data_IF_979439912514
#
_entry.id   IF_979439912514
#
_cell.length_a   1.000
_cell.length_b   1.000
_cell.length_c   1.000
_cell.angle_alpha   90.00
_cell.angle_beta   90.00
_cell.angle_gamma   90.00
#
_symmetry.space_group_name_H-M   'P 1'
#
loop_
_entity.id
_entity.type
_entity.pdbx_description
1 polymer ?
#
# COMPACT_ATOMS: atom_id res chain seq x y z
N UNK A 1 -34.79 45.57 -38.40
CA UNK A 1 -34.54 44.81 -37.28
C UNK A 1 -33.02 44.51 -37.27
N UNK A 2 -31.76 44.68 -36.28
CA UNK A 2 -30.87 44.58 -36.18
C UNK A 2 -29.90 43.25 -35.34
N UNK A 3 -30.10 42.35 -36.44
CA UNK A 3 -30.11 40.84 -36.14
C UNK A 3 -28.80 41.04 -35.74
N UNK A 4 -27.73 41.42 -36.29
CA UNK A 4 -26.26 41.45 -35.96
C UNK A 4 -26.14 41.81 -34.11
N UNK A 5 -26.95 42.36 -33.34
CA UNK A 5 -26.95 42.57 -31.73
C UNK A 5 -26.79 41.29 -31.22
N UNK A 6 -27.74 39.91 -32.04
CA UNK A 6 -27.53 38.74 -31.42
C UNK A 6 -26.01 38.09 -31.26
N UNK A 7 -25.51 38.64 -32.29
CA UNK A 7 -24.17 37.91 -32.17
C UNK A 7 -23.07 38.39 -30.93
N UNK A 8 -23.75 39.42 -30.25
CA UNK A 8 -23.36 39.85 -28.80
C UNK A 8 -23.62 38.61 -27.79
N UNK A 9 -24.51 38.11 -27.87
CA UNK A 9 -24.84 36.71 -27.12
C UNK A 9 -23.02 35.64 -27.28
N UNK A 10 -22.35 35.81 -28.13
CA UNK A 10 -21.32 34.89 -27.76
C UNK A 10 -20.56 35.33 -27.03
N UNK A 11 -19.99 34.77 -26.14
CA UNK A 11 -19.19 35.03 -24.89
C UNK A 11 -19.29 36.46 -24.20
N UNK A 12 -20.60 36.71 -23.90
CA UNK A 12 -20.78 38.00 -23.21
C UNK A 12 -20.73 37.53 -21.87
N UNK A 13 -20.74 38.60 -20.70
CA UNK A 13 -21.06 38.18 -19.10
C UNK A 13 -22.37 37.99 -19.36
N UNK A 14 -22.64 36.77 -18.29
CA UNK A 14 -24.13 36.14 -18.30
C UNK A 14 -25.13 36.93 -17.43
N UNK A 15 -24.46 38.05 -16.52
CA UNK A 15 -25.31 39.09 -16.53
C UNK A 15 -25.21 40.67 -17.09
N UNK A 16 -24.77 40.69 -18.28
CA UNK A 16 -24.86 41.55 -19.48
C UNK A 16 -26.50 41.26 -20.21
N UNK A 17 -26.51 42.73 -20.67
CA UNK A 17 -27.82 42.73 -21.39
C UNK A 17 -28.01 42.54 -23.22
N UNK A 18 -28.53 41.46 -23.71
CA UNK A 18 -28.57 41.77 -24.94
C UNK A 18 -30.18 41.96 -25.55
N UNK A 19 -30.12 42.75 -26.27
CA UNK A 19 -31.65 43.53 -26.64
C UNK A 19 -32.66 43.40 -25.42
N UNK A 20 -31.92 44.10 -24.60
CA UNK A 20 -33.14 44.37 -22.94
C UNK A 20 -32.93 43.29 -22.11
N UNK A 21 -32.86 42.02 -22.86
CA UNK A 21 -32.62 40.76 -22.20
C UNK A 21 -31.29 40.06 -21.35
N UNK A 22 -31.16 39.59 -20.30
CA UNK A 22 -30.13 39.18 -19.61
C UNK A 22 -29.35 38.65 -20.60
N UNK A 23 -28.22 38.12 -20.79
CA UNK A 23 -27.77 37.03 -21.74
C UNK A 23 -27.79 35.67 -21.01
N UNK A 24 -27.97 35.13 -19.40
CA UNK A 24 -28.74 34.54 -18.65
C UNK A 24 -30.34 33.61 -19.17
N UNK A 25 -30.62 34.86 -19.15
CA UNK A 25 -32.51 34.83 -19.67
C UNK A 25 -32.63 34.24 -20.74
N UNK A 26 -32.10 34.74 -21.65
CA UNK A 26 -32.47 34.11 -23.01
C UNK A 26 -32.74 32.82 -23.39
N UNK A 27 -33.38 32.26 -24.11
CA UNK A 27 -34.17 31.28 -24.17
C UNK A 27 -34.48 30.85 -25.60
N UNK A 28 -34.85 29.57 -26.31
CA UNK A 28 -35.26 29.78 -27.82
C UNK A 28 -36.53 30.31 -28.33
N UNK A 29 -37.73 30.55 -27.13
CA UNK A 29 -38.73 31.29 -27.49
C UNK A 29 -38.42 32.92 -27.50
N UNK A 30 -37.40 33.58 -27.06
CA UNK A 30 -36.87 34.87 -27.14
C UNK A 30 -36.29 35.11 -28.64
N UNK A 31 -35.68 34.13 -29.12
CA UNK A 31 -35.32 34.40 -30.07
C UNK A 31 -36.30 34.68 -31.50
N UNK A 32 -37.22 33.06 -31.14
CA UNK A 32 -38.42 33.14 -32.36
C UNK A 32 -39.04 34.43 -32.29
N UNK A 33 -39.56 35.59 -31.21
CA UNK A 33 -39.91 36.41 -30.52
C UNK A 33 -39.37 37.27 -31.76
N UNK A 34 -37.49 37.36 -31.45
CA UNK A 34 -36.96 37.73 -32.76
C UNK A 34 -37.55 37.98 -34.20
N UNK A 35 -37.68 35.99 -34.52
CA UNK A 35 -37.55 35.78 -36.01
C UNK A 35 -39.12 36.15 -36.03
N UNK A 36 -39.63 36.39 -35.72
CA UNK A 36 -41.51 36.81 -35.70
C UNK A 36 -41.45 38.33 -36.16
N UNK A 37 -40.80 39.20 -35.38
CA UNK A 37 -40.92 40.57 -35.28
C UNK A 37 -40.29 40.63 -36.66
N UNK A 38 -39.24 40.02 -37.14
CA UNK A 38 -38.49 40.44 -38.52
C UNK A 38 -38.98 40.21 -39.54
N UNK A 39 -39.63 38.94 -39.83
CA UNK A 39 -40.74 38.69 -40.52
C UNK A 39 -41.88 39.54 -41.07
N UNK A 40 -42.23 39.95 -39.57
CA UNK A 40 -43.35 41.10 -39.59
C UNK A 40 -42.72 42.82 -39.98
N UNK A 41 -41.70 42.71 -39.63
CA UNK A 41 -40.96 43.92 -40.48
C UNK A 41 -40.80 43.71 -41.96
N UNK A 42 -40.55 42.85 -42.14
CA UNK A 42 -40.18 42.57 -43.72
C UNK A 42 -41.60 42.69 -44.41
N UNK A 43 -42.35 42.50 -44.08
CA UNK A 43 -43.69 42.69 -44.41
C UNK A 43 -44.29 44.02 -44.61
N UNK A 44 -44.31 44.67 -43.67
CA UNK A 44 -45.12 46.21 -43.09
C UNK A 44 -43.87 47.32 -43.22
N UNK A 45 -42.85 46.96 -43.14
CA UNK A 45 -41.76 47.60 -42.76
C UNK A 45 -41.36 48.67 -43.93
N UNK A 46 -40.96 50.17 -43.59
CA UNK A 46 -40.46 51.34 -44.22
C UNK A 46 -39.56 51.06 -45.10
N UNK A 47 -39.84 51.41 -46.65
CA UNK A 47 -38.89 50.81 -47.75
C UNK A 47 -38.55 49.89 -48.75
N UNK A 48 -37.98 49.43 -49.00
CA UNK A 48 -37.81 49.02 -50.50
C UNK A 48 -38.10 47.73 -49.74
N UNK A 49 -39.16 46.64 -50.70
CA UNK A 49 -39.53 45.42 -49.88
C UNK A 49 -38.24 44.52 -50.72
N UNK A 50 -37.80 44.59 -51.32
CA UNK A 50 -36.34 43.76 -51.78
C UNK A 50 -35.32 43.75 -50.80
N UNK A 51 -35.05 44.94 -50.77
CA UNK A 51 -33.91 45.07 -49.01
C UNK A 51 -34.63 44.64 -47.92
N UNK A 52 -35.87 44.75 -47.50
CA UNK A 52 -36.10 44.34 -46.12
C UNK A 52 -36.27 42.81 -46.39
N UNK A 53 -37.05 42.07 -47.11
CA UNK A 53 -36.70 40.72 -47.12
C UNK A 53 -35.30 40.13 -47.26
N UNK A 54 -34.25 40.78 -47.84
CA UNK A 54 -33.06 40.43 -48.15
C UNK A 54 -32.45 40.10 -46.34
N UNK A 55 -32.88 41.75 -46.26
CA UNK A 55 -31.93 41.64 -44.82
C UNK A 55 -32.43 40.77 -43.73
N UNK A 56 -34.15 40.49 -44.00
CA UNK A 56 -34.77 38.92 -43.16
C UNK A 56 -34.06 37.73 -43.18
N UNK A 57 -33.71 37.44 -44.49
CA UNK A 57 -33.09 36.25 -45.10
C UNK A 57 -31.86 36.22 -44.14
N UNK A 58 -30.86 37.30 -44.82
CA UNK A 58 -29.66 37.44 -44.47
C UNK A 58 -29.50 36.85 -42.64
N UNK A 59 -30.41 37.00 -42.00
CA UNK A 59 -30.26 37.28 -40.55
C UNK A 59 -31.50 35.96 -40.11
N UNK A 60 -32.28 35.59 -40.83
CA UNK A 60 -32.25 34.03 -40.48
C UNK A 60 -31.46 33.15 -40.98
N UNK A 61 -30.87 33.06 -42.02
CA UNK A 61 -29.97 31.91 -42.60
C UNK A 61 -28.65 32.14 -41.67
N UNK A 62 -28.21 33.29 -41.65
CA UNK A 62 -27.09 33.61 -40.84
C UNK A 62 -26.89 33.58 -39.47
N UNK A 63 -27.74 34.70 -38.75
CA UNK A 63 -27.36 34.96 -37.66
C UNK A 63 -28.50 34.08 -36.82
N UNK A 64 -29.96 33.66 -36.92
CA UNK A 64 -30.30 32.66 -36.23
C UNK A 64 -29.81 31.47 -35.47
N UNK A 65 -29.05 30.60 -36.72
CA UNK A 65 -28.85 29.05 -35.94
C UNK A 65 -27.43 29.41 -35.23
N UNK A 66 -26.51 30.77 -35.45
CA UNK A 66 -25.38 30.72 -34.65
C UNK A 66 -26.00 31.58 -33.29
N UNK A 67 -27.25 32.32 -33.13
CA UNK A 67 -27.78 32.85 -31.69
C UNK A 67 -28.15 31.42 -30.74
N UNK A 68 -29.02 30.26 -31.72
CA UNK A 68 -29.50 29.43 -31.01
C UNK A 68 -28.62 28.47 -30.75
N UNK A 69 -27.03 28.45 -30.97
CA UNK A 69 -25.80 27.83 -30.92
C UNK A 69 -25.85 28.65 -29.35
N UNK A 70 -25.14 29.61 -29.60
CA UNK A 70 -24.62 30.76 -28.11
C UNK A 70 -26.01 30.60 -26.94
N UNK A 71 -27.14 30.81 -26.99
CA UNK A 71 -27.92 30.44 -25.98
C UNK A 71 -27.38 29.26 -25.58
N UNK A 72 -27.40 28.21 -25.42
CA UNK A 72 -27.45 26.72 -25.56
C UNK A 72 -25.76 27.07 -24.68
N UNK A 73 -24.78 26.96 -25.33
CA UNK A 73 -23.12 27.68 -24.74
C UNK A 73 -23.58 28.59 -23.57
N UNK A 74 -24.20 29.43 -23.36
CA UNK A 74 -24.80 30.30 -22.34
C UNK A 74 -25.38 29.65 -21.51
N UNK A 75 -26.59 28.59 -21.39
CA UNK A 75 -26.87 27.55 -20.70
C UNK A 75 -26.08 27.32 -19.80
N UNK A 76 -25.34 26.30 -21.02
CA UNK A 76 -24.09 25.57 -20.22
C UNK A 76 -23.23 26.29 -18.97
N UNK A 77 -23.00 27.74 -19.51
CA UNK A 77 -21.91 28.54 -18.64
C UNK A 77 -23.14 28.83 -17.33
N UNK A 78 -24.56 29.19 -17.33
CA UNK A 78 -25.27 29.16 -16.15
C UNK A 78 -24.65 27.86 -15.58
N UNK A 79 -25.10 26.64 -16.12
CA UNK A 79 -24.96 25.60 -15.36
C UNK A 79 -23.46 25.17 -14.47
N UNK A 80 -22.43 26.13 -15.28
CA UNK A 80 -20.93 25.67 -14.41
C UNK A 80 -21.33 26.75 -13.74
N UNK A 81 -21.77 28.16 -13.30
CA UNK A 81 -21.51 29.13 -12.50
C UNK A 81 -22.36 28.31 -11.16
N UNK A 82 -23.60 27.63 -11.66
CA UNK A 82 -24.22 27.16 -10.47
C UNK A 82 -23.80 26.16 -9.75
N UNK A 83 -22.89 24.98 -10.52
CA UNK A 83 -22.02 24.10 -9.60
C UNK A 83 -20.83 24.50 -9.16
N UNK A 84 -20.14 25.88 -9.52
CA UNK A 84 -19.33 26.56 -8.47
C UNK A 84 -19.87 27.29 -7.51
N UNK A 85 -21.09 27.52 -7.30
CA UNK A 85 -21.98 28.32 -6.51
C UNK A 85 -22.05 27.30 -5.32
N UNK A 86 -22.62 25.65 -5.78
CA UNK A 86 -23.03 24.74 -4.74
C UNK A 86 -21.59 24.37 -4.42
N UNK A 87 -20.62 24.33 -5.11
CA UNK A 87 -19.29 23.96 -4.65
C UNK A 87 -18.66 24.48 -3.30
N UNK A 88 -19.01 26.17 -3.33
CA UNK A 88 -18.71 26.96 -2.61
C UNK A 88 -18.85 27.10 -1.64
N UNK A 89 -20.62 26.75 -1.70
CA UNK A 89 -21.48 27.00 -0.14
C UNK A 89 -20.90 25.34 0.60
N UNK A 90 -20.75 24.55 -0.33
CA UNK A 90 -20.90 23.10 0.40
C UNK A 90 -19.35 22.98 1.02
N UNK A 91 -18.26 23.83 0.67
CA UNK A 91 -16.91 24.10 1.84
C UNK A 91 -17.09 24.85 2.70
N UNK A 92 -17.79 25.89 2.48
CA UNK A 92 -18.27 27.25 3.46
C UNK A 92 -19.14 26.47 4.53
N UNK A 93 -19.92 25.44 4.70
CA UNK A 93 -21.29 25.38 5.32
C UNK A 93 -20.88 23.57 6.34
N UNK A 94 -19.53 23.52 5.55
CA UNK A 94 -18.46 22.22 6.60
C UNK A 94 -17.53 22.51 6.99
N UNK A 95 -16.83 20.97 7.40
CA UNK A 95 -15.43 21.21 8.36
C UNK A 95 -14.45 21.49 7.12
N UNK A 96 -15.05 21.05 5.78
CA UNK A 96 -13.85 21.03 4.54
C UNK A 96 -13.55 22.96 4.52
N UNK A 97 -13.79 23.67 4.83
CA UNK A 97 -13.20 24.70 4.71
C UNK A 97 -12.11 25.14 5.21
N UNK A 98 -11.91 24.01 6.61
CA UNK A 98 -10.31 23.87 7.20
C UNK A 98 -9.35 23.40 6.49
N UNK A 99 -9.41 22.57 5.30
CA UNK A 99 -9.05 21.27 4.91
C UNK A 99 -9.36 21.80 3.15
N UNK A 100 -10.10 22.16 2.70
CA UNK A 100 -10.10 22.43 0.87
C UNK A 100 -9.67 23.95 0.50
N UNK A 101 -9.14 23.91 -0.10
CA UNK A 101 -9.28 25.51 -0.76
C UNK A 101 -9.46 25.13 -2.01
N UNK A 102 -10.09 26.69 -2.01
CA UNK A 102 -10.59 27.12 -3.59
C UNK A 102 -10.52 27.77 -4.46
N UNK A 103 -9.93 27.72 -5.71
CA UNK A 103 -9.07 28.60 -6.92
C UNK A 103 -9.67 30.41 -6.88
N UNK A 104 -9.25 31.36 -7.51
CA UNK A 104 -10.16 32.59 -7.68
C UNK A 104 -11.40 32.41 -8.55
N UNK A 105 -12.07 31.50 -9.38
CA UNK A 105 -12.84 30.79 -10.04
C UNK A 105 -13.94 30.18 -8.94
N UNK A 106 -13.84 29.97 -7.53
CA UNK A 106 -14.15 28.74 -6.89
C UNK A 106 -13.97 27.31 -7.20
N UNK A 107 -13.59 27.04 -7.85
CA UNK A 107 -13.04 25.76 -8.71
C UNK A 107 -12.51 24.62 -7.39
N UNK A 108 -12.55 23.48 -6.98
CA UNK A 108 -11.41 22.87 -6.59
C UNK A 108 -10.00 23.15 -6.55
N UNK A 109 -8.96 23.38 -5.50
CA UNK A 109 -7.79 23.65 -5.88
C UNK A 109 -6.99 22.40 -5.41
N UNK A 110 -7.18 22.89 -4.08
CA UNK A 110 -6.31 21.80 -3.23
C UNK A 110 -7.03 21.42 -1.68
N UNK A 111 -6.53 20.06 -1.36
CA UNK A 111 -6.95 19.77 -0.03
C UNK A 111 -6.16 19.22 0.93
N UNK A 112 -5.79 19.23 2.13
CA UNK A 112 -5.07 19.17 3.04
C UNK A 112 -5.03 17.41 3.58
N UNK A 113 -4.54 16.68 3.28
CA UNK A 113 -4.40 15.07 3.74
C UNK A 113 -4.14 15.37 5.67
N UNK A 114 -4.22 14.66 6.39
CA UNK A 114 -4.26 14.61 7.67
C UNK A 114 -3.83 12.81 8.01
N UNK A 115 -2.68 12.91 8.32
CA UNK A 115 -2.01 11.33 8.51
C UNK A 115 -1.94 10.70 9.91
N UNK A 116 -2.00 12.39 11.08
CA UNK A 116 -1.79 12.46 12.08
C UNK A 116 -1.25 13.48 12.92
N UNK A 117 -1.37 13.11 14.26
CA UNK A 117 -0.50 14.88 15.02
C UNK A 117 0.12 15.97 14.35
N UNK A 118 1.13 15.30 13.85
CA UNK A 118 1.92 16.09 12.86
C UNK A 118 1.98 15.95 11.30
N UNK A 119 1.46 14.80 10.41
CA UNK A 119 1.54 14.17 9.54
C UNK A 119 0.71 15.14 8.82
N UNK A 120 0.90 15.73 7.86
CA UNK A 120 0.03 16.38 6.89
C UNK A 120 0.35 16.53 5.09
N UNK A 121 -0.28 16.55 3.98
CA UNK A 121 0.13 16.83 2.67
C UNK A 121 -1.19 17.20 2.00
N UNK A 122 -0.33 18.05 0.85
CA UNK A 122 -1.78 18.65 0.08
C UNK A 122 -1.80 17.50 -1.00
N UNK A 123 -3.04 17.81 -1.80
CA UNK A 123 -3.37 16.68 -2.58
C UNK A 123 -4.46 17.62 -3.59
N UNK A 124 -4.64 17.43 -4.99
CA UNK A 124 -4.76 18.36 -6.24
C UNK A 124 -6.15 17.43 -6.52
N UNK A 125 -6.82 17.65 -7.42
CA UNK A 125 -7.89 16.58 -8.40
C UNK A 125 -7.29 15.72 -9.19
N UNK A 126 -5.57 15.83 -9.39
CA UNK A 126 -4.90 15.09 -10.66
C UNK A 126 -4.45 13.69 -9.72
N UNK A 127 -3.84 14.94 -8.56
CA UNK A 127 -2.76 13.56 -7.43
C UNK A 127 -3.58 12.81 -6.74
N UNK A 128 -5.06 12.36 -6.57
CA UNK A 128 -5.72 12.13 -5.77
C UNK A 128 -5.75 10.65 -6.42
N UNK A 129 -5.68 10.34 -7.68
CA UNK A 129 -5.71 9.29 -8.44
C UNK A 129 -4.67 8.47 -7.80
N UNK A 130 -3.60 8.87 -6.92
CA UNK A 130 -2.59 8.07 -6.56
C UNK A 130 -2.91 7.33 -4.87
N UNK A 131 -3.89 7.93 -4.61
CA UNK A 131 -4.41 7.39 -3.17
C UNK A 131 -3.96 8.44 -2.60
N UNK A 132 -4.43 8.04 -1.23
CA UNK A 132 -4.07 9.48 0.27
C UNK A 132 -3.59 8.28 1.08
N UNK A 133 -2.81 6.45 1.26
CA UNK A 133 -2.15 6.31 2.44
C UNK A 133 -2.89 6.03 3.21
N UNK A 134 -2.19 6.20 4.40
CA UNK A 134 -2.50 5.54 5.66
C UNK A 134 -3.36 7.24 6.66
N UNK A 135 -3.69 7.91 5.55
CA UNK A 135 -4.71 8.82 6.07
C UNK A 135 -5.90 8.69 7.54
N UNK A 136 -5.64 10.04 8.59
CA UNK A 136 -6.91 9.63 9.47
C UNK A 136 -8.22 9.04 8.70
N UNK A 137 -9.32 8.77 8.87
CA UNK A 137 -10.31 8.29 8.97
C UNK A 137 -11.47 9.61 8.45
N UNK A 138 -11.25 10.23 9.41
CA UNK A 138 -11.86 12.12 8.94
C UNK A 138 -11.40 12.33 7.57
N UNK A 139 -10.26 12.38 7.27
CA UNK A 139 -9.23 12.88 5.85
C UNK A 139 -9.95 11.89 4.85
N UNK A 140 -10.15 10.99 5.04
CA UNK A 140 -10.78 9.83 4.09
C UNK A 140 -12.28 10.48 3.57
N UNK A 141 -13.42 10.53 4.71
CA UNK A 141 -14.77 11.13 4.33
C UNK A 141 -14.40 12.80 3.73
N UNK A 142 -13.13 13.35 4.04
CA UNK A 142 -13.03 14.86 3.39
C UNK A 142 -12.30 14.31 1.67
N UNK A 143 -11.31 13.80 1.96
CA UNK A 143 -10.92 13.47 0.34
C UNK A 143 -11.93 13.02 -0.23
N UNK A 144 -12.80 12.35 -0.06
CA UNK A 144 -14.21 11.95 -0.81
C UNK A 144 -14.78 12.90 -1.23
N UNK A 145 -15.37 13.90 -0.23
CA UNK A 145 -16.15 14.90 -0.69
C UNK A 145 -15.55 15.91 -1.66
N UNK A 146 -13.88 15.74 -1.22
CA UNK A 146 -12.96 16.79 -2.18
C UNK A 146 -12.81 16.16 -3.74
N UNK A 147 -13.01 14.50 -3.62
CA UNK A 147 -12.80 13.98 -4.78
C UNK A 147 -14.07 13.98 -5.67
N UNK A 148 -15.53 14.47 -4.85
CA UNK A 148 -16.88 14.87 -5.60
C UNK A 148 -16.54 15.85 -6.18
N UNK A 149 -16.20 16.97 -5.60
CA UNK A 149 -16.61 18.14 -6.18
C UNK A 149 -15.63 18.02 -7.25
N UNK A 150 -14.62 17.48 -7.36
CA UNK A 150 -13.38 17.38 -8.79
C UNK A 150 -13.77 16.86 -10.06
N UNK A 151 -14.85 15.70 -9.32
CA UNK A 151 -15.64 15.15 -10.58
C UNK A 151 -16.76 15.84 -11.28
N UNK A 152 -17.75 16.58 -10.45
CA UNK A 152 -18.54 17.63 -11.30
C UNK A 152 -17.74 18.66 -12.04
N UNK A 153 -16.67 18.77 -11.88
CA UNK A 153 -16.02 19.98 -12.70
C UNK A 153 -14.98 19.44 -13.77
N UNK A 154 -15.35 17.87 -13.84
CA UNK A 154 -14.07 17.14 -14.74
C UNK A 154 -13.08 17.43 -14.55
N UNK A 155 -12.37 17.58 -13.03
CA UNK A 155 -10.86 17.11 -12.62
C UNK A 155 -10.37 16.19 -12.05
N UNK A 156 -11.24 15.40 -12.29
CA UNK A 156 -10.95 14.02 -11.78
C UNK A 156 -12.09 12.84 -12.73
N UNK A 157 -11.86 11.46 -12.07
CA UNK A 157 -12.26 10.23 -12.50
C UNK A 157 -13.85 9.49 -11.59
N UNK A 158 -14.37 9.07 -11.99
CA UNK A 158 -15.46 8.61 -11.56
C UNK A 158 -15.08 7.38 -10.54
N UNK A 159 -13.57 6.23 -11.44
CA UNK A 159 -12.99 5.76 -10.61
C UNK A 159 -12.26 6.10 -9.52
N UNK A 160 -11.65 7.72 -9.57
CA UNK A 160 -10.88 7.92 -8.22
C UNK A 160 -12.15 7.92 -7.32
N UNK A 161 -13.28 8.79 -7.43
CA UNK A 161 -13.89 9.05 -6.59
C UNK A 161 -14.31 7.36 -6.14
N UNK A 162 -14.87 6.50 -6.69
CA UNK A 162 -15.35 4.97 -6.28
C UNK A 162 -13.87 4.06 -5.34
N UNK A 163 -12.90 4.49 -5.78
CA UNK A 163 -11.65 3.81 -4.74
C UNK A 163 -11.74 4.68 -3.51
N UNK A 164 -11.38 6.01 -3.08
CA UNK A 164 -11.97 6.90 -2.34
C UNK A 164 -12.48 6.30 -1.38
N UNK A 165 -13.74 6.33 -1.91
CA UNK A 165 -15.09 5.58 -1.08
C UNK A 165 -15.10 4.38 -0.04
N UNK A 166 -14.41 3.60 -1.28
CA UNK A 166 -13.83 1.98 -0.69
C UNK A 166 -13.16 1.72 -0.03
N UNK A 167 -12.36 3.07 0.30
CA UNK A 167 -11.06 3.06 1.52
C UNK A 167 -11.54 3.22 2.20
N UNK A 168 -12.78 4.61 2.40
CA UNK A 168 -13.18 5.10 3.27
C UNK A 168 -14.00 4.34 4.31
N UNK A 169 -14.84 3.41 3.36
CA UNK A 169 -15.73 2.72 4.03
C UNK A 169 -15.05 1.29 4.88
N UNK A 170 -13.89 1.51 4.27
CA UNK A 170 -12.94 0.14 4.61
C UNK A 170 -12.24 0.62 6.02
N UNK A 171 -11.23 1.80 5.90
CA UNK A 171 -10.08 2.28 7.06
C UNK A 171 -10.57 2.20 8.60
N UNK A 172 -11.55 2.52 8.79
CA UNK A 172 -11.74 2.08 10.66
C UNK A 172 -11.61 1.05 10.87
N UNK A 173 -12.03 0.13 10.06
CA UNK A 173 -12.45 -1.53 10.63
C UNK A 173 -10.83 -1.87 10.42
N UNK A 174 -10.24 -1.58 9.48
CA UNK A 174 -8.71 -1.95 9.09
C UNK A 174 -7.84 -1.43 9.91
N UNK A 175 -7.77 -0.15 10.49
CA UNK A 175 -7.27 0.27 11.73
C UNK A 175 -7.28 -0.63 13.20
N UNK A 176 -8.36 -0.76 13.39
CA UNK A 176 -8.60 -1.40 14.18
C UNK A 176 -8.09 -2.77 14.59
N UNK A 177 -8.02 -3.20 13.04
CA UNK A 177 -7.16 -4.75 12.91
C UNK A 177 -5.54 -4.81 12.73
N UNK A 178 -5.43 -3.22 12.29
CA UNK A 178 -4.21 -3.36 12.50
C UNK A 178 -3.19 -3.17 13.75
N UNK A 179 -4.22 -2.37 14.43
CA UNK A 179 -3.97 -2.40 16.25
C UNK A 179 -4.09 -3.30 16.82
N UNK A 180 -4.77 -4.31 16.64
CA UNK A 180 -5.34 -5.47 17.39
C UNK A 180 -3.64 -6.42 17.25
N UNK A 181 -3.53 -6.31 15.49
CA UNK A 181 -2.25 -7.37 15.29
C UNK A 181 -1.02 -6.68 15.91
N UNK A 182 -0.41 -5.07 16.16
CA UNK A 182 0.30 -5.08 16.69
C UNK A 182 0.28 -5.47 18.19
N UNK A 183 -0.16 -5.04 19.10
CA UNK A 183 -0.57 -5.50 20.16
C UNK A 183 -0.37 -6.88 20.36
N UNK A 184 -0.73 -7.66 19.52
CA UNK A 184 -0.98 -9.09 19.76
C UNK A 184 0.73 -9.48 19.35
N UNK A 185 1.09 -8.80 18.03
CA UNK A 185 2.54 -9.15 17.96
C UNK A 185 3.66 -8.97 19.04
N UNK A 186 3.41 -7.80 19.90
CA UNK A 186 4.06 -7.52 21.15
C UNK A 186 3.92 -7.95 22.43
N UNK A 187 2.23 -8.71 22.67
CA UNK A 187 2.28 -9.34 23.66
C UNK A 187 3.31 -10.56 23.60
N UNK A 188 2.80 -11.31 22.52
CA UNK A 188 3.86 -12.91 21.99
C UNK A 188 5.29 -12.39 22.02
N UNK A 189 5.55 -11.12 21.43
CA UNK A 189 7.04 -10.93 21.34
C UNK A 189 7.72 -10.96 22.66
N UNK A 190 7.04 -10.51 24.26
CA UNK A 190 7.30 -10.30 25.14
C UNK A 190 7.35 -11.66 25.68
N UNK A 191 6.98 -12.63 25.47
CA UNK A 191 6.80 -14.33 25.54
C UNK A 191 7.75 -14.82 25.40
N UNK A 192 8.51 -15.51 26.19
CA UNK A 192 10.16 -16.37 25.96
C UNK A 192 9.64 -17.40 24.93
N UNK A 193 8.65 -18.09 24.70
CA UNK A 193 7.95 -19.47 24.53
C UNK A 193 6.47 -19.38 23.72
N UNK A 194 5.94 -18.64 23.14
CA UNK A 194 4.37 -18.49 22.65
C UNK A 194 4.08 -20.01 22.28
N UNK A 195 3.15 -20.33 22.55
CA UNK A 195 2.32 -21.84 21.73
C UNK A 195 2.25 -21.83 20.60
N UNK A 196 2.78 -22.59 19.67
CA UNK A 196 2.58 -23.08 18.33
C UNK A 196 1.23 -22.52 17.52
N UNK A 197 0.41 -22.39 18.37
CA UNK A 197 -1.44 -22.67 18.14
C UNK A 197 -1.11 -20.69 17.93
N UNK A 198 -0.88 -19.84 19.07
CA UNK A 198 -1.14 -18.97 19.16
C UNK A 198 -0.30 -18.16 17.63
N UNK A 199 1.13 -18.56 17.77
CA UNK A 199 1.85 -18.23 16.55
C UNK A 199 1.09 -18.28 15.09
N UNK A 200 0.76 -19.66 14.88
CA UNK A 200 -0.62 -19.50 13.68
C UNK A 200 -1.12 -18.66 13.43
N UNK A 201 -1.92 -18.27 14.54
CA UNK A 201 -3.07 -17.30 14.33
C UNK A 201 -2.62 -15.87 14.10
N UNK A 202 -1.24 -15.46 14.37
CA UNK A 202 -1.08 -14.24 14.73
C UNK A 202 -0.58 -13.98 12.98
N UNK A 203 0.27 -15.34 12.71
CA UNK A 203 0.58 -15.33 11.19
C UNK A 203 -0.26 -15.52 9.93
N UNK A 204 -1.73 -15.95 10.43
CA UNK A 204 -2.80 -16.32 10.14
C UNK A 204 -3.52 -14.42 9.71
N UNK A 205 -3.18 -13.94 10.52
CA UNK A 205 -3.91 -12.48 11.07
C UNK A 205 -2.98 -11.30 10.12
N UNK A 206 -1.58 -11.85 10.26
CA UNK A 206 -0.47 -11.13 8.81
C UNK A 206 -1.21 -11.06 7.79
N UNK A 207 -1.29 -12.35 7.46
CA UNK A 207 -1.50 -12.54 5.97
C UNK A 207 -2.97 -12.03 5.59
N UNK A 208 -3.93 -11.93 6.03
CA UNK A 208 -5.17 -11.68 6.29
C UNK A 208 -5.33 -10.20 6.23
N UNK A 209 -4.56 -9.42 6.84
CA UNK A 209 -4.20 -7.79 6.69
C UNK A 209 -2.96 -7.63 5.63
N UNK A 210 -2.33 -8.55 5.26
CA UNK A 210 -1.60 -7.78 3.86
C UNK A 210 -2.82 -8.15 2.82
N UNK A 211 -3.49 -9.31 2.95
CA UNK A 211 -4.70 -9.06 1.63
C UNK A 211 -5.67 -8.08 1.71
N UNK A 212 -5.99 -7.52 2.74
CA UNK A 212 -6.58 -6.21 2.96
C UNK A 212 -6.54 -5.07 2.35
N UNK A 213 -5.14 -5.14 2.84
CA UNK A 213 -4.21 -3.38 2.35
C UNK A 213 -3.92 -3.77 0.74
N UNK A 214 -3.99 -4.60 0.21
CA UNK A 214 -3.47 -5.30 -1.13
C UNK A 214 -4.78 -4.81 -2.17
N UNK A 215 -5.89 -5.19 -1.34
CA UNK A 215 -7.23 -4.99 -1.79
C UNK A 215 -7.62 -3.93 -2.11
N UNK A 216 -7.36 -2.75 -1.09
CA UNK A 216 -7.49 -1.51 -0.41
C UNK A 216 -6.79 -0.73 -1.74
N UNK A 217 -5.66 -1.46 -2.14
CA UNK A 217 -4.44 -0.69 -2.89
C UNK A 217 -4.08 0.45 -2.06
N UNK A 218 -3.80 -0.08 -0.71
CA UNK A 218 -2.95 0.54 0.29
C UNK A 218 -1.52 0.12 0.42
N UNK A 219 -0.39 1.29 0.71
CA UNK A 219 0.85 0.52 0.51
C UNK A 219 1.26 -0.59 1.83
N UNK A 220 2.14 -1.80 1.39
CA UNK A 220 2.13 -2.07 2.49
C UNK A 220 3.53 -2.24 3.77
N UNK A 221 3.13 -0.68 3.91
CA UNK A 221 4.52 0.00 4.75
C UNK A 221 3.92 0.67 6.13
N UNK A 222 2.79 1.03 6.66
CA UNK A 222 2.15 0.96 7.88
C UNK A 222 3.07 0.82 8.69
N UNK A 223 4.21 1.78 9.94
CA UNK A 223 4.81 1.17 10.71
C UNK A 223 4.75 0.45 11.64
N UNK A 224 2.93 0.63 12.50
CA UNK A 224 2.26 -0.44 13.16
C UNK A 224 3.22 -2.08 12.38
N UNK A 225 2.03 -2.40 10.86
CA UNK A 225 1.73 -3.47 10.78
C UNK A 225 3.74 -3.87 10.12
N UNK A 226 4.42 -3.15 9.78
CA UNK A 226 5.14 -3.68 9.39
C UNK A 226 6.30 -4.00 11.12
N UNK A 227 6.50 -3.00 11.87
CA UNK A 227 6.82 -3.28 13.30
C UNK A 227 6.45 -4.55 13.83
N UNK A 228 5.25 -5.22 13.80
CA UNK A 228 4.58 -6.22 13.96
C UNK A 228 4.74 -7.21 13.17
N UNK A 229 4.61 -7.47 11.69
CA UNK A 229 5.93 -8.04 10.88
C UNK A 229 6.86 -8.51 11.33
N UNK A 230 7.48 -8.17 11.95
CA UNK A 230 8.84 -8.17 12.10
C UNK A 230 9.39 -8.90 13.33
N UNK A 231 8.19 -8.61 14.16
CA UNK A 231 8.17 -9.83 15.65
C UNK A 231 7.43 -10.94 15.15
N UNK A 232 6.98 -11.06 14.26
CA UNK A 232 6.42 -11.98 13.82
C UNK A 232 7.24 -13.53 13.35
N UNK A 233 8.22 -12.61 12.44
CA UNK A 233 9.74 -13.25 11.38
C UNK A 233 10.18 -13.80 12.74
N UNK A 234 10.58 -12.65 14.11
CA UNK A 234 11.60 -13.11 15.07
C UNK A 234 10.88 -13.95 15.76
N UNK A 235 9.50 -14.32 15.83
CA UNK A 235 8.74 -16.00 16.83
C UNK A 235 9.20 -16.47 16.01
N UNK A 236 8.71 -16.71 14.59
CA UNK A 236 8.87 -17.69 14.13
C UNK A 236 9.98 -18.60 13.91
N UNK A 237 11.65 -17.65 13.52
CA UNK A 237 12.67 -18.08 13.74
C UNK A 237 12.98 -18.52 15.13
N UNK A 238 12.65 -18.07 16.00
CA UNK A 238 12.66 -18.32 17.57
C UNK A 238 12.76 -19.64 17.72
N UNK A 239 11.07 -19.88 17.34
CA UNK A 239 9.64 -21.01 17.49
C UNK A 239 10.97 -22.22 16.58
N UNK A 240 11.25 -22.14 15.47
CA UNK A 240 11.70 -23.48 15.29
C UNK A 240 13.19 -23.76 15.41
N UNK A 241 13.87 -22.78 15.74
CA UNK A 241 15.04 -22.88 16.70
C UNK A 241 14.92 -23.69 17.61
N UNK A 242 13.68 -23.63 18.64
CA UNK A 242 13.56 -24.28 19.69
C UNK A 242 12.86 -25.67 19.18
N UNK A 243 12.11 -26.19 18.11
CA UNK A 243 11.59 -27.32 17.67
C UNK A 243 13.01 -27.83 17.79
N UNK A 244 13.60 -27.37 16.45
CA UNK A 244 15.07 -27.82 16.05
C UNK A 244 15.62 -28.46 17.53
N UNK A 245 16.10 -27.96 18.14
CA UNK A 245 16.74 -28.25 19.64
C UNK A 245 15.82 -29.49 19.99
N UNK A 246 14.72 -29.22 19.79
CA UNK A 246 13.91 -30.65 21.00
C UNK A 246 14.14 -31.29 20.10
N UNK A 247 14.16 -31.62 18.44
CA UNK A 247 14.36 -32.57 18.05
C UNK A 247 15.78 -33.63 18.33
N UNK A 248 16.55 -32.12 18.35
CA UNK A 248 18.44 -32.77 18.98
C UNK A 248 18.52 -33.22 20.27
N UNK A 249 17.67 -33.11 21.43
CA UNK A 249 17.32 -33.81 22.61
C UNK A 249 16.49 -34.97 22.38
N UNK A 250 15.67 -35.70 21.30
CA UNK A 250 15.06 -36.42 21.11
C UNK A 250 15.88 -37.68 20.55
N UNK A 251 16.63 -36.80 20.09
CA UNK A 251 17.62 -37.96 19.47
C UNK A 251 19.02 -38.51 20.20
N UNK A 252 18.69 -38.17 21.60
CA UNK A 252 19.81 -38.59 22.84
C UNK A 252 21.28 -37.55 23.05
N UNK A 253 20.81 -36.38 21.99
CA UNK A 253 22.02 -34.67 22.78
C UNK A 253 21.66 -34.45 24.12
N UNK A 254 22.30 -34.01 25.16
CA UNK A 254 22.10 -33.24 26.58
C UNK A 254 21.45 -32.31 26.05
N UNK A 255 20.26 -31.50 26.56
CA UNK A 255 19.88 -30.39 27.13
C UNK A 255 20.46 -29.08 26.67
N UNK A 256 21.69 -29.28 27.03
CA UNK A 256 22.73 -27.69 26.99
C UNK A 256 23.15 -27.84 25.61
N UNK A 257 23.23 -29.08 24.33
CA UNK A 257 22.92 -28.80 23.22
C UNK A 257 21.65 -28.10 22.14
N UNK A 258 21.30 -27.92 22.80
CA UNK A 258 19.83 -27.36 22.46
C UNK A 258 19.54 -26.41 21.15
N UNK A 259 20.63 -24.88 21.82
CA UNK A 259 20.77 -23.96 21.16
C UNK A 259 22.24 -23.66 20.65
N UNK A 260 23.38 -24.73 20.75
CA UNK A 260 24.77 -24.71 20.07
C UNK A 260 24.64 -24.75 19.09
N UNK A 261 25.50 -23.61 18.96
CA UNK A 261 26.09 -23.21 17.33
C UNK A 261 27.23 -24.41 17.26
N UNK A 262 27.67 -24.56 16.06
CA UNK A 262 29.16 -25.73 15.58
C UNK A 262 29.73 -24.93 13.88
N UNK A 263 31.22 -24.39 14.24
CA UNK A 263 31.47 -23.59 13.22
C UNK A 263 32.31 -25.18 12.46
N UNK A 264 31.43 -25.27 11.23
CA UNK A 264 32.13 -25.88 9.94
C UNK A 264 32.40 -25.50 9.09
N UNK A 265 32.54 -23.86 8.96
CA UNK A 265 33.01 -22.83 8.17
C UNK A 265 33.50 -21.46 8.93
N UNK A 266 35.08 -21.23 8.65
CA UNK A 266 34.98 -19.83 9.78
C UNK A 266 34.08 -18.68 9.00
N UNK A 267 33.50 -17.91 10.45
CA UNK A 267 32.83 -17.16 10.46
C UNK A 267 31.52 -17.57 9.91
N UNK A 268 31.23 -18.75 9.94
CA UNK A 268 29.63 -19.30 9.67
C UNK A 268 29.37 -20.49 10.53
N UNK A 269 28.86 -19.70 11.65
CA UNK A 269 28.57 -20.80 12.43
C UNK A 269 26.97 -21.50 12.35
N UNK A 270 26.42 -22.66 12.42
CA UNK A 270 25.54 -23.15 12.40
C UNK A 270 24.55 -23.90 13.23
N UNK A 271 23.74 -23.97 13.72
CA UNK A 271 22.84 -24.30 14.55
C UNK A 271 23.31 -25.93 14.83
N UNK A 272 23.95 -26.69 15.47
CA UNK A 272 23.69 -27.68 15.76
C UNK A 272 22.66 -28.94 15.41
N UNK A 273 21.62 -28.52 15.85
CA UNK A 273 20.34 -29.13 15.45
C UNK A 273 20.00 -29.25 13.72
N UNK A 274 20.54 -28.52 13.28
CA UNK A 274 20.42 -28.59 12.03
C UNK A 274 21.29 -29.76 10.81
N UNK A 275 22.00 -30.00 11.98
CA UNK A 275 22.99 -31.19 11.59
C UNK A 275 22.48 -32.59 11.89
N UNK A 276 21.16 -32.72 13.58
CA UNK A 276 21.26 -33.86 13.44
C UNK A 276 19.68 -33.79 12.68
N UNK A 277 19.20 -33.13 12.31
CA UNK A 277 17.38 -33.10 11.37
C UNK A 277 18.17 -33.72 10.18
N UNK A 278 19.60 -32.92 9.73
CA UNK A 278 20.23 -33.43 7.97
C UNK A 278 20.29 -34.84 8.02
N UNK A 279 21.32 -35.39 9.07
CA UNK A 279 21.52 -36.87 9.09
C UNK A 279 20.16 -37.45 9.32
N UNK A 280 19.36 -37.33 10.30
CA UNK A 280 18.08 -38.09 10.43
C UNK A 280 16.99 -38.20 9.05
N UNK A 281 16.96 -36.90 8.35
CA UNK A 281 16.37 -36.61 6.58
C UNK A 281 16.94 -38.10 6.04
N UNK A 282 18.49 -38.14 6.13
CA UNK A 282 19.24 -38.74 4.90
C UNK A 282 19.49 -40.28 5.41
N UNK A 283 18.27 -40.93 6.17
CA UNK A 283 18.69 -42.14 7.18
C UNK A 283 20.48 -42.73 7.81
N UNK A 284 21.01 -41.31 8.11
CA UNK A 284 22.26 -41.68 8.57
C UNK A 284 21.97 -41.74 10.13
N UNK A 285 22.19 -42.54 10.69
CA UNK A 285 22.24 -42.25 12.47
C UNK A 285 23.69 -41.56 12.63
N UNK A 286 23.20 -40.19 14.31
CA UNK A 286 23.63 -39.34 14.11
C UNK A 286 23.57 -39.64 16.31
N UNK A 287 24.62 -39.68 16.75
CA UNK A 287 24.59 -40.01 18.26
C UNK A 287 25.89 -39.07 19.07
N UNK A 288 25.34 -38.65 20.31
CA UNK A 288 26.03 -38.21 21.32
C UNK A 288 27.10 -39.30 21.73
N UNK A 289 28.46 -38.40 21.71
CA UNK A 289 29.50 -39.15 22.30
C UNK A 289 29.96 -38.03 23.99
N UNK A 290 29.81 -39.00 25.11
CA UNK A 290 30.47 -37.87 26.36
C UNK A 290 32.04 -38.39 25.82
N UNK A 291 32.32 -37.13 26.88
CA UNK A 291 33.32 -36.95 27.39
C UNK A 291 33.86 -37.79 28.13
N UNK A 292 34.91 -38.53 27.60
CA UNK A 292 35.82 -39.67 28.41
C UNK A 292 37.33 -38.92 28.82
N UNK A 293 37.90 -39.98 29.83
CA UNK A 293 38.82 -39.27 30.52
C UNK A 293 40.41 -38.73 29.40
N UNK A 294 40.18 -39.21 28.12
CA UNK A 294 41.39 -38.61 27.37
C UNK A 294 40.38 -38.09 25.70
N UNK A 295 39.47 -37.96 25.85
CA UNK A 295 38.24 -37.50 24.88
C UNK A 295 37.87 -35.90 25.16
N UNK A 296 36.98 -35.40 24.28
CA UNK A 296 36.40 -34.27 24.16
C UNK A 296 35.12 -34.57 24.33
N UNK A 297 33.91 -33.78 25.12
CA UNK A 297 32.63 -34.64 24.32
C UNK A 297 32.61 -33.78 22.78
N UNK A 298 31.90 -34.73 22.02
CA UNK A 298 31.38 -34.99 20.27
C UNK A 298 30.22 -35.56 19.92
N UNK A 299 30.39 -36.31 18.85
CA UNK A 299 28.79 -36.15 18.44
C UNK A 299 29.87 -37.22 16.93
N UNK A 300 28.91 -38.43 16.64
CA UNK A 300 29.04 -39.48 15.57
C UNK A 300 28.12 -39.53 14.88
N UNK A 301 28.71 -39.05 13.42
CA UNK A 301 27.36 -39.32 12.10
C UNK A 301 28.28 -40.41 11.51
N UNK A 302 27.14 -41.85 11.62
CA UNK A 302 27.44 -43.10 11.00
C UNK A 302 26.36 -43.20 10.37
N UNK A 303 26.85 -43.52 8.25
CA UNK A 303 26.28 -44.35 7.37
C UNK A 303 27.00 -45.52 6.81
N UNK A 304 26.13 -46.27 6.30
CA UNK A 304 27.01 -47.47 5.54
C UNK A 304 28.35 -47.16 4.94
N UNK A 305 28.64 -45.96 4.52
CA UNK A 305 29.78 -45.99 3.80
C UNK A 305 30.76 -45.09 4.31
N UNK A 306 30.24 -44.45 5.91
CA UNK A 306 31.43 -43.58 6.15
C UNK A 306 31.01 -43.27 7.82
N UNK A 307 32.28 -43.46 8.64
CA UNK A 307 31.62 -42.91 10.22
C UNK A 307 32.50 -41.86 10.59
N UNK A 308 32.13 -40.56 10.57
CA UNK A 308 32.74 -39.43 11.21
C UNK A 308 32.34 -39.05 12.74
N UNK A 309 33.47 -39.29 13.36
CA UNK A 309 33.62 -38.37 14.79
C UNK A 309 34.07 -37.41 15.00
N UNK A 310 33.10 -36.06 15.64
CA UNK A 310 33.78 -34.82 15.94
C UNK A 310 33.91 -34.47 16.68
N UNK A 311 34.63 -34.44 17.80
CA UNK A 311 34.95 -33.81 18.93
C UNK A 311 35.24 -32.14 19.23
N UNK A 312 34.78 -31.31 20.14
CA UNK A 312 34.32 -30.40 20.06
C UNK A 312 35.12 -29.73 21.74
N UNK A 313 34.91 -28.71 21.43
CA UNK A 313 35.72 -27.78 22.60
C UNK A 313 34.35 -26.65 23.12
N UNK A 314 33.35 -26.28 23.89
CA UNK A 314 32.65 -25.48 23.64
C UNK A 314 33.11 -24.17 24.19
N UNK A 315 32.80 -22.91 22.90
CA UNK A 315 33.18 -21.58 23.87
C UNK A 315 32.28 -20.65 23.99
N UNK A 316 32.24 -19.22 24.31
CA UNK A 316 31.47 -18.15 24.88
C UNK A 316 31.33 -17.58 23.27
N UNK A 317 29.98 -17.47 22.99
CA UNK A 317 29.95 -16.60 21.73
C UNK A 317 30.32 -15.44 22.19
N UNK A 318 31.29 -15.04 21.32
CA UNK A 318 31.48 -13.85 21.40
C UNK A 318 30.77 -12.16 21.20
N UNK A 319 30.51 -11.39 22.50
CA UNK A 319 29.37 -10.43 21.91
C UNK A 319 27.58 -11.44 22.06
N UNK A 320 27.67 -12.67 22.43
CA UNK A 320 26.07 -13.08 22.15
C UNK A 320 25.57 -13.33 23.47
N UNK A 321 23.94 -13.97 23.47
CA UNK A 321 24.02 -14.48 24.74
C UNK A 321 24.80 -15.79 25.95
N UNK A 322 24.90 -15.23 26.54
CA UNK A 322 25.69 -16.55 27.47
C UNK A 322 25.67 -17.55 27.84
N UNK A 323 24.39 -17.96 27.44
CA UNK A 323 23.72 -18.87 27.07
C UNK A 323 23.46 -20.10 26.12
N UNK A 324 24.44 -19.28 24.85
CA UNK A 324 24.32 -20.10 23.64
C UNK A 324 25.79 -20.18 23.76
N UNK A 325 26.04 -21.80 22.85
CA UNK A 325 27.76 -21.89 23.39
C UNK A 325 27.99 -22.04 21.68
N UNK A 326 29.01 -21.78 21.68
CA UNK A 326 29.83 -22.35 19.83
C UNK A 326 30.66 -23.41 20.53
N UNK A 327 30.33 -24.38 19.76
CA UNK A 327 31.31 -25.79 19.25
C UNK A 327 32.02 -25.81 18.35
N UNK A 328 33.27 -25.66 19.07
CA UNK A 328 34.59 -25.39 17.79
C UNK A 328 34.84 -26.79 17.61
N UNK A 329 35.10 -27.43 16.53
CA UNK A 329 36.02 -28.79 16.70
C UNK A 329 37.25 -28.34 16.73
N UNK A 330 37.90 -29.94 17.63
CA UNK A 330 39.09 -29.51 17.89
C UNK A 330 40.19 -30.67 17.36
N UNK A 331 39.13 -32.39 16.95
CA UNK A 331 39.48 -33.10 16.72
C UNK A 331 38.33 -34.37 15.93
N UNK A 332 38.87 -34.41 15.16
CA UNK A 332 37.58 -35.64 14.29
C UNK A 332 38.31 -36.92 14.20
N UNK A 333 37.67 -37.69 13.97
CA UNK A 333 38.01 -39.65 13.31
C UNK A 333 37.11 -39.71 11.99
N UNK A 334 37.62 -39.29 11.16
CA UNK A 334 37.15 -40.02 10.09
C UNK A 334 37.38 -41.68 9.51
N UNK A 335 36.62 -42.69 9.42
CA UNK A 335 36.37 -43.97 9.21
C UNK A 335 37.95 -44.69 10.38
N UNK A 336 37.73 -44.01 11.44
CA UNK A 336 38.74 -44.68 12.69
C UNK A 336 40.50 -43.76 12.48
N UNK A 337 40.41 -43.13 11.61
CA UNK A 337 41.69 -42.18 11.51
C UNK A 337 41.57 -41.27 12.44
N UNK A 338 42.41 -40.62 13.62
CA UNK A 338 42.05 -39.30 14.32
C UNK A 338 43.05 -38.44 13.35
N UNK A 339 42.59 -36.84 13.21
CA UNK A 339 42.95 -35.98 12.83
C UNK A 339 42.58 -34.48 13.90
N UNK A 340 43.71 -33.84 13.74
CA UNK A 340 43.47 -32.30 14.70
C UNK A 340 42.82 -31.41 13.74
N UNK A 341 41.74 -31.02 14.35
CA UNK A 341 41.30 -30.06 13.39
C UNK A 341 41.77 -28.73 13.64
N UNK A 342 42.06 -27.70 12.57
CA UNK A 342 42.81 -26.59 12.54
C UNK A 342 41.72 -25.43 11.74
N UNK A 343 42.39 -24.58 11.71
CA UNK A 343 41.64 -23.14 10.72
C UNK A 343 42.21 -24.21 9.30
N UNK A 344 43.03 -24.49 8.82
CA UNK A 344 43.17 -24.95 7.62
C UNK A 344 42.33 -26.22 6.92
N UNK A 345 42.33 -27.36 7.92
CA UNK A 345 41.88 -28.57 7.55
C UNK A 345 40.32 -28.50 7.82
N UNK A 346 39.46 -27.31 8.32
CA UNK A 346 38.03 -27.84 9.43
C UNK A 346 37.24 -27.58 7.87
N UNK A 347 37.41 -27.19 6.85
CA UNK A 347 36.57 -27.57 5.34
C UNK A 347 36.55 -29.04 5.12
N UNK A 348 37.85 -28.94 5.17
CA UNK A 348 37.61 -30.54 4.36
C UNK A 348 36.89 -31.98 5.65
N UNK A 349 37.33 -31.19 6.88
CA UNK A 349 36.22 -32.29 7.62
C UNK A 349 34.86 -31.72 7.67
N UNK A 350 34.51 -30.77 7.43
CA UNK A 350 33.00 -30.51 7.17
C UNK A 350 32.30 -30.92 6.27
N UNK A 351 33.32 -31.32 4.86
CA UNK A 351 33.00 -31.82 3.82
C UNK A 351 33.02 -33.43 3.87
N UNK A 352 33.62 -33.99 5.06
CA UNK A 352 33.38 -35.57 5.12
C UNK A 352 32.50 -36.06 6.05
N UNK A 353 32.03 -34.73 7.41
CA UNK A 353 30.94 -35.03 7.83
C UNK A 353 29.46 -34.74 7.07
N UNK A 354 29.69 -33.73 6.02
CA UNK A 354 28.39 -33.29 5.41
C UNK A 354 27.97 -34.68 4.48
N UNK A 355 29.02 -35.65 3.79
CA UNK A 355 29.06 -36.33 2.91
C UNK A 355 28.37 -37.70 4.03
N UNK A 356 29.32 -38.29 5.11
CA UNK A 356 28.67 -38.95 5.89
C UNK A 356 27.53 -38.88 5.91
N UNK A 357 26.19 -37.32 6.83
CA UNK A 357 24.87 -37.14 6.63
C UNK A 357 24.31 -37.65 5.64
N UNK A 358 25.12 -37.63 4.53
CA UNK A 358 24.39 -37.64 3.21
C UNK A 358 24.63 -38.94 2.36
N UNK A 359 24.98 -39.84 3.40
CA UNK A 359 25.09 -41.50 2.82
C UNK A 359 25.81 -41.78 1.97
N UNK A 360 27.00 -40.80 1.03
CA UNK A 360 28.11 -40.77 0.19
C UNK A 360 28.65 -41.02 0.11
#
# INVERSE_FOLDING_TARGET
MQWEQLNALRGADLNGAVMGVKVRDWTPEHLEQVRRKSEECSHSGAGPESLRRAEHMDGVSRVYPAAKQFIAENADRVQQEKTRDQIGSTVQQSDLKQVVTLDGKGMPKTITIVYGPTGRATKTCDTLSGGIGYATAESYGQAVQFARMCQQVGLTSAATVAMLERQAAAVPSLYKALDAFADRAKQLGATSNPAEGQLKELEAQQQKLSGQLQALQLPNNDEAFVAASKTVTELRERTQIAACGDQAVKAGFPVSWKANYIVMELNSPELFCNFVQAAQRNGAQIRYLSAGLLSKEGFEVKSPKRTVQVFTQADRMPGGDPSVKVMIPVSAKIDGKSIDVTRNNLRAVAAELIAAMRNQ
#
